data_IF_785696706296
#
_entry.id   IF_785696706296
#
_cell.length_a   1.000
_cell.length_b   1.000
_cell.length_c   1.000
_cell.angle_alpha   90.00
_cell.angle_beta   90.00
_cell.angle_gamma   90.00
#
_symmetry.space_group_name_H-M   'P 1'
#
loop_
_entity.id
_entity.type
_entity.pdbx_description
1 polymer ?
#
# COMPACT_ATOMS: atom_id res chain seq x y z
N UNK A 1 -31.55 -16.21 -29.09
CA UNK A 1 -30.56 -17.49 -29.50
C UNK A 1 -29.40 -16.38 -29.02
N UNK A 2 -28.72 -15.70 -29.72
CA UNK A 2 -27.67 -14.94 -28.93
C UNK A 2 -27.25 -14.40 -27.62
N UNK A 3 -28.04 -13.79 -26.97
CA UNK A 3 -27.94 -13.31 -25.85
C UNK A 3 -27.78 -14.24 -24.64
N UNK A 4 -28.27 -15.55 -25.10
CA UNK A 4 -28.36 -16.63 -24.20
C UNK A 4 -27.01 -17.28 -23.76
N UNK A 5 -26.11 -17.19 -25.25
CA UNK A 5 -24.63 -17.61 -25.64
C UNK A 5 -23.43 -16.86 -25.13
N UNK A 6 -23.98 -15.65 -25.00
CA UNK A 6 -22.98 -14.78 -25.03
C UNK A 6 -22.37 -14.35 -23.36
N UNK A 7 -23.82 -14.64 -22.53
CA UNK A 7 -23.94 -14.68 -21.07
C UNK A 7 -22.51 -15.38 -20.30
N UNK A 8 -23.11 -16.67 -20.80
CA UNK A 8 -21.84 -17.52 -19.70
C UNK A 8 -20.29 -17.24 -20.40
N UNK A 9 -20.18 -16.66 -21.97
CA UNK A 9 -18.61 -16.09 -22.17
C UNK A 9 -18.03 -15.02 -21.65
N UNK A 10 -18.86 -14.00 -21.29
CA UNK A 10 -18.79 -13.29 -20.62
C UNK A 10 -18.65 -13.42 -19.38
N UNK A 11 -19.54 -14.03 -18.77
CA UNK A 11 -18.80 -14.61 -17.11
C UNK A 11 -17.84 -15.22 -16.94
N UNK A 12 -17.43 -16.37 -17.88
CA UNK A 12 -15.91 -16.42 -18.10
C UNK A 12 -14.91 -15.92 -17.99
N UNK A 13 -15.05 -14.44 -18.79
CA UNK A 13 -14.26 -13.58 -18.98
C UNK A 13 -14.33 -12.61 -18.24
N UNK A 14 -15.10 -12.00 -17.14
CA UNK A 14 -15.06 -11.11 -16.45
C UNK A 14 -14.37 -12.06 -14.81
N UNK A 15 -15.24 -13.12 -14.51
CA UNK A 15 -14.08 -13.97 -13.87
C UNK A 15 -13.08 -14.65 -13.87
N UNK A 16 -12.51 -14.08 -14.99
CA UNK A 16 -10.64 -14.65 -15.61
C UNK A 16 -10.54 -13.08 -15.08
N UNK A 17 -10.75 -12.18 -15.66
CA UNK A 17 -10.19 -11.12 -15.46
C UNK A 17 -10.11 -10.36 -13.97
N UNK A 18 -11.15 -10.90 -13.12
CA UNK A 18 -11.13 -10.66 -12.09
C UNK A 18 -9.65 -11.59 -10.80
N UNK A 19 -9.65 -12.83 -11.18
CA UNK A 19 -8.69 -13.30 -10.80
C UNK A 19 -7.28 -13.06 -11.32
N UNK A 20 -7.05 -12.71 -12.60
CA UNK A 20 -6.03 -11.99 -12.64
C UNK A 20 -5.81 -10.46 -12.12
N UNK A 21 -6.38 -9.91 -12.00
CA UNK A 21 -6.74 -9.07 -11.30
C UNK A 21 -6.33 -8.64 -9.89
N UNK A 22 -6.56 -9.78 -8.83
CA UNK A 22 -6.15 -10.18 -7.57
C UNK A 22 -4.83 -10.72 -7.67
N UNK A 23 -3.96 -11.54 -8.74
CA UNK A 23 -2.97 -12.09 -8.60
C UNK A 23 -1.61 -10.62 -9.16
N UNK A 24 -2.58 -9.60 -10.16
CA UNK A 24 -1.64 -8.95 -10.12
C UNK A 24 -1.18 -7.74 -8.96
N UNK A 25 -2.70 -7.83 -8.12
CA UNK A 25 -2.63 -6.69 -6.99
C UNK A 25 -1.66 -7.49 -6.02
N UNK A 26 -1.31 -8.69 -5.95
CA UNK A 26 -0.82 -9.60 -5.19
C UNK A 26 0.66 -9.22 -5.54
N UNK A 27 1.23 -9.54 -6.72
CA UNK A 27 2.42 -9.22 -7.03
C UNK A 27 3.06 -7.82 -6.77
N UNK A 28 2.22 -6.76 -7.31
CA UNK A 28 2.48 -5.21 -7.09
C UNK A 28 2.44 -4.78 -5.42
N UNK A 29 1.82 -5.48 -5.00
CA UNK A 29 1.51 -4.92 -3.23
C UNK A 29 2.99 -5.63 -2.87
N UNK A 30 3.26 -7.07 -3.02
CA UNK A 30 4.49 -7.60 -2.85
C UNK A 30 5.51 -6.99 -3.37
N UNK A 31 5.74 -6.66 -4.41
CA UNK A 31 6.71 -5.78 -4.96
C UNK A 31 6.92 -4.72 -4.51
N UNK A 32 5.93 -4.02 -3.93
CA UNK A 32 5.84 -2.13 -3.42
C UNK A 32 6.65 -2.90 -1.70
N UNK A 33 6.13 -3.78 -1.01
CA UNK A 33 6.30 -4.01 0.45
C UNK A 33 8.22 -4.33 0.01
N UNK A 34 8.54 -5.24 -0.71
CA UNK A 34 10.19 -5.44 -0.81
C UNK A 34 10.71 -4.26 -0.89
N UNK A 35 10.20 -3.38 -2.18
CA UNK A 35 11.11 -2.33 -2.31
C UNK A 35 10.99 -1.35 -0.85
N UNK A 36 9.76 -1.19 -0.51
CA UNK A 36 9.72 -0.48 1.20
C UNK A 36 10.64 -0.61 2.11
N UNK A 37 10.95 -2.16 1.92
CA UNK A 37 11.60 -2.76 3.22
C UNK A 37 13.64 -2.80 2.97
N UNK A 38 13.22 -2.46 1.34
CA UNK A 38 14.91 -2.50 0.79
C UNK A 38 15.22 -1.03 1.56
N UNK A 39 13.76 0.04 0.95
CA UNK A 39 14.56 1.30 1.32
C UNK A 39 14.59 1.52 2.79
N UNK A 40 13.77 0.78 3.65
CA UNK A 40 14.12 0.61 5.16
C UNK A 40 15.59 0.42 5.52
N UNK A 41 16.08 -0.72 5.18
CA UNK A 41 17.23 -1.18 5.84
C UNK A 41 18.51 -0.75 4.99
N UNK A 42 18.13 -0.31 4.00
CA UNK A 42 19.78 0.39 3.22
C UNK A 42 19.76 1.95 3.54
N UNK A 43 20.00 2.42 4.40
CA UNK A 43 20.35 3.31 5.19
C UNK A 43 20.98 4.54 3.83
N UNK A 44 20.46 4.76 2.58
CA UNK A 44 21.28 5.74 1.41
C UNK A 44 19.95 6.65 1.27
N UNK A 45 19.52 7.31 2.44
CA UNK A 45 18.38 8.28 2.48
C UNK A 45 19.60 9.96 2.14
N UNK A 46 20.08 9.96 2.40
CA UNK A 46 21.41 10.87 2.42
C UNK A 46 22.45 10.19 1.80
N UNK A 47 22.90 10.70 0.40
CA UNK A 47 24.55 10.14 0.28
C UNK A 47 25.54 11.47 0.73
N UNK A 48 26.40 11.70 1.39
CA UNK A 48 27.42 12.72 1.21
C UNK A 48 28.20 12.75 -0.42
N UNK A 49 27.92 13.74 -0.80
CA UNK A 49 28.72 14.31 -1.92
C UNK A 49 30.28 14.24 -1.75
N UNK A 50 31.16 13.16 -1.95
CA UNK A 50 32.52 12.70 -2.03
C UNK A 50 33.31 13.71 -2.41
N UNK A 51 32.98 14.10 -3.51
CA UNK A 51 33.78 15.33 -4.52
C UNK A 51 33.78 16.43 -3.68
N UNK A 52 33.30 16.63 -2.81
CA UNK A 52 33.36 18.44 -2.18
C UNK A 52 33.95 18.38 -1.06
N UNK A 53 34.57 16.95 -0.13
CA UNK A 53 35.18 17.23 0.98
C UNK A 53 36.13 15.92 1.39
N UNK A 54 37.12 16.29 0.42
CA UNK A 54 38.56 15.55 0.64
C UNK A 54 38.87 16.32 1.86
N UNK A 55 38.43 16.92 2.61
CA UNK A 55 39.80 17.30 3.52
C UNK A 55 38.93 16.45 5.51
N UNK A 56 37.83 15.93 5.32
CA UNK A 56 37.10 15.71 6.71
C UNK A 56 37.14 14.06 6.52
N UNK A 57 38.19 13.24 6.83
CA UNK A 57 38.05 11.99 6.99
C UNK A 57 36.73 11.39 7.43
N UNK A 58 35.90 10.80 6.36
CA UNK A 58 34.92 9.70 6.33
C UNK A 58 34.70 9.00 7.95
N UNK A 59 34.43 9.65 8.41
CA UNK A 59 33.96 9.08 10.44
C UNK A 59 32.93 8.64 10.39
N UNK A 60 32.29 7.25 9.45
CA UNK A 60 31.50 6.99 9.82
C UNK A 60 31.34 6.71 11.62
N UNK A 61 30.23 7.69 12.05
CA UNK A 61 30.01 7.66 13.42
C UNK A 61 28.83 6.87 12.88
N UNK A 62 28.68 5.76 13.55
CA UNK A 62 27.37 5.28 13.64
C UNK A 62 26.62 6.00 15.07
N UNK A 63 25.54 6.74 15.23
CA UNK A 63 24.61 7.50 15.91
C UNK A 63 24.19 6.80 16.68
N UNK A 64 24.91 6.38 18.06
CA UNK A 64 24.78 5.23 18.67
C UNK A 64 23.96 5.04 19.50
N UNK A 65 23.24 6.44 19.59
CA UNK A 65 22.35 7.15 20.64
C UNK A 65 20.92 7.33 20.18
N UNK A 66 19.73 6.98 20.16
CA UNK A 66 18.26 7.48 19.78
C UNK A 66 18.21 8.83 20.41
N UNK A 67 19.18 9.22 21.39
CA UNK A 67 18.84 10.62 21.97
C UNK A 67 19.60 11.65 20.82
N UNK A 68 20.31 11.52 19.70
CA UNK A 68 21.32 12.41 19.21
C UNK A 68 20.60 12.69 17.53
N UNK A 69 19.81 12.06 17.31
CA UNK A 69 19.26 12.25 16.07
C UNK A 69 18.16 13.44 15.61
N UNK A 70 17.68 14.63 15.10
CA UNK A 70 17.04 15.03 14.56
C UNK A 70 15.86 14.61 15.19
N UNK A 71 14.54 15.35 15.76
CA UNK A 71 13.24 14.19 15.96
C UNK A 71 12.41 14.01 14.81
N UNK A 72 12.76 14.74 13.28
CA UNK A 72 12.06 14.54 12.09
C UNK A 72 13.05 13.37 11.78
N UNK A 73 14.09 12.87 11.92
CA UNK A 73 14.78 11.53 10.75
C UNK A 73 14.37 10.42 11.82
N UNK A 74 13.93 10.49 13.43
CA UNK A 74 13.10 9.50 14.15
C UNK A 74 11.29 9.69 13.68
N UNK A 75 10.71 10.57 13.81
CA UNK A 75 9.74 10.28 13.20
C UNK A 75 9.24 9.43 11.52
N UNK A 76 10.69 9.67 10.77
CA UNK A 76 10.72 9.09 9.67
C UNK A 76 10.87 7.26 9.96
N UNK A 77 11.84 7.03 10.62
CA UNK A 77 12.16 5.69 10.68
C UNK A 77 10.93 5.06 11.31
N UNK A 78 10.38 5.51 12.10
CA UNK A 78 8.88 4.77 12.58
C UNK A 78 7.92 4.73 11.73
N UNK A 79 7.50 5.79 10.68
CA UNK A 79 6.80 5.60 9.70
C UNK A 79 7.42 5.19 9.10
N UNK A 80 8.86 4.35 8.40
CA UNK A 80 8.57 3.65 7.43
C UNK A 80 8.68 2.51 8.48
N UNK A 81 8.70 1.82 9.59
CA UNK A 81 8.20 0.46 10.10
C UNK A 81 7.11 0.56 10.32
N UNK A 82 6.17 1.47 10.82
CA UNK A 82 4.64 0.89 10.45
C UNK A 82 4.44 0.67 9.06
N UNK A 83 5.24 1.31 7.85
CA UNK A 83 4.37 1.01 6.75
C UNK A 83 4.64 -0.19 6.01
N UNK A 84 6.24 -0.70 6.62
CA UNK A 84 6.65 -1.91 6.36
C UNK A 84 5.67 -3.27 7.03
N UNK A 85 5.15 -2.87 8.68
CA UNK A 85 4.20 -3.57 9.14
C UNK A 85 3.07 -3.63 8.82
N UNK A 86 2.68 -2.80 8.32
CA UNK A 86 1.05 -2.10 8.01
C UNK A 86 1.09 -3.10 5.99
N UNK A 87 2.09 -2.86 5.46
CA UNK A 87 1.88 -3.63 4.04
C UNK A 87 2.36 -4.95 4.19
N UNK A 88 3.25 -5.71 5.37
CA UNK A 88 3.17 -7.11 5.47
C UNK A 88 1.65 -8.06 6.01
N UNK A 89 0.74 -6.83 6.63
CA UNK A 89 -0.01 -7.46 7.56
C UNK A 89 -0.79 -7.26 6.01
N UNK A 90 -1.43 -6.50 4.96
CA UNK A 90 -1.95 -6.04 4.04
C UNK A 90 -2.00 -7.53 3.24
N UNK A 91 -0.78 -7.90 2.85
CA UNK A 91 -0.55 -9.00 2.31
C UNK A 91 -1.08 -10.54 2.84
N UNK A 92 -0.65 -10.65 4.31
CA UNK A 92 -1.23 -11.63 5.01
C UNK A 92 -2.92 -11.63 5.13
N UNK A 93 -3.67 -10.52 5.29
CA UNK A 93 -4.82 -11.01 5.03
C UNK A 93 -5.29 -10.54 3.83
N UNK A 94 -5.09 -10.49 2.35
CA UNK A 94 -5.16 -10.32 1.29
C UNK A 94 -4.79 -11.54 0.78
N UNK A 95 -3.98 -12.27 1.39
CA UNK A 95 -3.76 -13.90 0.71
C UNK A 95 -5.09 -15.31 1.03
N UNK A 96 -5.32 -15.36 1.88
CA UNK A 96 -6.80 -15.94 2.39
C UNK A 96 -8.06 -15.48 1.17
N UNK A 97 -8.02 -14.13 0.88
CA UNK A 97 -9.32 -13.83 0.20
C UNK A 97 -8.93 -14.07 -1.22
N UNK A 98 -7.95 -14.27 -1.79
CA UNK A 98 -7.54 -14.63 -3.02
C UNK A 98 -8.64 -16.23 -3.58
N UNK A 99 -9.13 -15.65 -4.59
CA UNK A 99 -10.19 -16.99 -5.28
C UNK A 99 -9.37 -17.68 -5.79
N UNK A 100 -9.42 -19.17 -5.32
CA UNK A 100 -8.84 -20.43 -5.57
C UNK A 100 -7.85 -20.53 -4.21
N UNK A 101 -8.44 -19.79 -3.28
CA UNK A 101 -7.23 -20.10 -2.00
C UNK A 101 -8.53 -20.79 -0.88
N UNK A 102 -8.00 -22.18 -0.84
CA UNK A 102 -8.84 -23.76 0.25
C UNK A 102 -9.31 -22.41 1.49
N UNK A 103 -8.61 -21.56 2.23
CA UNK A 103 -8.47 -21.69 3.20
C UNK A 103 -9.74 -20.88 3.53
N UNK A 104 -10.38 -20.68 3.07
CA UNK A 104 -12.05 -19.78 3.75
C UNK A 104 -12.93 -20.32 2.22
N UNK A 105 -13.15 -21.73 2.09
CA UNK A 105 -14.26 -22.02 1.46
C UNK A 105 -15.86 -22.03 2.04
N UNK A 106 -16.85 -21.64 1.72
CA UNK A 106 -17.93 -21.64 1.51
C UNK A 106 -18.49 -20.07 2.67
N UNK A 107 -17.38 -19.17 2.98
CA UNK A 107 -16.98 -17.99 3.15
C UNK A 107 -17.06 -16.73 2.47
N UNK A 108 -18.06 -15.89 1.26
CA UNK A 108 -17.79 -15.50 0.31
C UNK A 108 -17.11 -13.77 1.47
N UNK A 109 -18.57 -13.88 1.75
CA UNK A 109 -18.52 -12.29 2.96
C UNK A 109 -17.38 -12.25 3.76
N UNK A 110 -16.18 -13.12 4.16
CA UNK A 110 -14.77 -13.60 5.10
C UNK A 110 -14.16 -12.83 4.19
N UNK A 111 -14.18 -13.60 2.65
CA UNK A 111 -12.90 -13.13 1.31
C UNK A 111 -13.16 -11.87 1.10
N UNK A 112 -14.36 -11.38 1.20
CA UNK A 112 -14.58 -9.93 0.23
C UNK A 112 -14.11 -8.77 1.48
N UNK A 113 -14.13 -9.18 2.90
CA UNK A 113 -13.54 -8.58 3.93
C UNK A 113 -12.60 -8.62 4.20
N UNK A 114 -11.80 -9.21 4.15
CA UNK A 114 -10.32 -9.72 3.56
C UNK A 114 -9.33 -9.05 2.42
N UNK A 115 -10.20 -8.62 1.71
CA UNK A 115 -9.44 -8.41 0.57
C UNK A 115 -10.01 -6.63 0.61
N UNK A 116 -10.94 -6.47 0.88
CA UNK A 116 -11.17 -4.86 1.87
C UNK A 116 -10.05 -4.68 2.48
N UNK A 117 -9.86 -5.30 3.82
CA UNK A 117 -8.80 -5.00 4.74
C UNK A 117 -7.22 -4.93 4.24
N UNK A 118 -7.05 -6.21 2.94
CA UNK A 118 -5.85 -5.94 2.68
C UNK A 118 -5.67 -4.44 1.73
N UNK A 119 -6.45 -4.70 1.09
CA UNK A 119 -6.41 -2.80 0.01
C UNK A 119 -6.28 -1.76 1.01
N UNK A 120 -7.34 -1.30 2.08
CA UNK A 120 -6.88 -0.49 3.44
C UNK A 120 -5.36 -0.46 3.86
N UNK A 121 -4.89 -1.68 4.26
CA UNK A 121 -3.74 -1.74 5.18
C UNK A 121 -2.98 -1.57 3.92
N UNK A 122 -2.50 -1.55 2.30
CA UNK A 122 -1.64 -1.46 1.60
C UNK A 122 -1.75 -0.16 1.41
N UNK A 123 -3.29 0.92 1.07
CA UNK A 123 -2.68 2.41 1.33
C UNK A 123 -2.41 2.83 2.50
N UNK A 124 -2.83 3.01 3.55
CA UNK A 124 -1.82 3.16 4.78
C UNK A 124 -0.34 3.01 4.80
N UNK A 125 0.16 1.87 4.66
CA UNK A 125 1.31 1.18 4.25
C UNK A 125 1.98 2.52 3.23
N UNK A 126 1.12 2.47 1.84
CA UNK A 126 2.12 3.43 1.01
C UNK A 126 2.18 4.96 1.14
N UNK A 127 1.22 5.15 1.81
CA UNK A 127 1.21 7.03 2.24
C UNK A 127 1.88 7.18 3.51
N UNK A 128 1.87 6.24 4.33
CA UNK A 128 3.05 6.29 5.29
C UNK A 128 4.35 5.87 5.13
N UNK A 129 4.88 5.20 3.96
CA UNK A 129 6.13 5.73 3.08
C UNK A 129 6.14 6.71 2.22
N UNK A 130 5.56 7.17 1.58
CA UNK A 130 5.30 8.37 0.90
C UNK A 130 5.31 9.64 1.46
N UNK A 131 5.09 9.50 2.65
CA UNK A 131 4.70 11.08 3.59
C UNK A 131 6.43 11.33 4.09
N UNK A 132 7.02 10.56 4.65
CA UNK A 132 8.66 10.55 4.75
C UNK A 132 9.51 10.81 3.48
N UNK A 133 9.37 10.46 2.59
CA UNK A 133 10.19 10.34 1.74
C UNK A 133 9.73 11.84 0.71
N UNK A 134 8.76 12.52 0.93
CA UNK A 134 8.66 13.48 0.39
C UNK A 134 8.74 14.57 0.82
N UNK A 135 8.78 14.39 2.62
CA UNK A 135 9.34 15.53 3.53
C UNK A 135 10.93 15.96 3.48
N UNK A 136 11.58 14.92 3.12
CA UNK A 136 12.79 14.74 2.98
C UNK A 136 13.50 15.15 1.73
N UNK A 137 12.55 14.95 0.71
CA UNK A 137 12.55 15.33 -0.53
C UNK A 137 12.55 17.39 -0.70
N UNK A 138 11.73 17.47 -0.10
CA UNK A 138 11.41 18.71 0.21
C UNK A 138 12.39 19.85 0.81
N UNK A 139 12.94 19.29 1.99
CA UNK A 139 13.94 20.10 2.74
C UNK A 139 15.09 19.72 1.91
N UNK A 140 15.34 18.60 1.45
CA UNK A 140 16.31 19.31 0.62
C UNK A 140 16.60 19.89 -0.85
N UNK A 141 15.37 20.11 -1.07
CA UNK A 141 15.23 21.43 -2.32
C UNK A 141 15.54 22.68 -1.45
N UNK A 142 14.63 22.76 -0.69
CA UNK A 142 14.47 24.29 0.35
C UNK A 142 15.89 24.50 0.64
N UNK A 143 16.74 23.40 1.32
CA UNK A 143 18.14 23.86 1.90
C UNK A 143 18.82 23.84 0.65
N UNK A 144 18.71 22.93 -0.50
CA UNK A 144 19.80 23.74 -1.89
C UNK A 144 19.45 25.19 -2.17
N UNK A 145 18.67 25.76 -1.81
CA UNK A 145 17.98 26.83 -2.98
C UNK A 145 18.23 27.74 -2.07
N UNK A 146 18.90 28.12 -0.55
CA UNK A 146 18.97 28.88 0.47
C UNK A 146 20.22 29.29 0.22
N UNK A 147 20.25 30.90 -0.25
CA UNK A 147 21.67 31.39 0.05
C UNK A 147 22.81 31.79 0.79
N UNK A 148 21.29 31.91 2.50
CA UNK A 148 22.49 31.81 3.72
C UNK A 148 23.29 31.37 4.01
N UNK A 149 23.57 30.16 3.38
CA UNK A 149 24.24 29.06 4.47
C UNK A 149 25.63 28.83 3.98
N UNK A 150 26.90 28.85 5.07
CA UNK A 150 27.93 28.88 4.40
C UNK A 150 28.43 27.42 3.53
N UNK A 151 29.34 27.63 3.21
CA UNK A 151 30.02 26.89 1.66
C UNK A 151 30.80 25.73 2.46
N UNK A 152 30.74 25.76 3.89
CA UNK A 152 31.23 24.18 4.65
C UNK A 152 30.41 23.12 4.47
N UNK A 153 29.25 23.29 4.17
CA UNK A 153 27.89 21.89 4.46
C UNK A 153 27.82 21.62 3.04
N UNK A 154 28.11 19.65 3.51
CA UNK A 154 28.32 19.38 2.03
C UNK A 154 26.79 19.36 1.77
N UNK A 155 26.96 19.44 0.40
CA UNK A 155 25.49 19.39 -0.99
C UNK A 155 25.03 17.84 -0.69
N UNK A 156 23.65 18.08 -0.48
CA UNK A 156 23.11 16.72 -0.28
C UNK A 156 22.33 16.36 -1.46
N UNK A 157 22.62 15.32 -2.29
CA UNK A 157 22.27 14.62 -3.32
C UNK A 157 21.29 13.58 -2.98
N UNK A 158 19.93 13.98 -3.80
CA UNK A 158 19.29 12.58 -4.28
C UNK A 158 19.75 11.31 -3.88
N UNK A 159 19.42 10.82 -2.55
CA UNK A 159 19.92 9.10 -2.39
C UNK A 159 19.35 8.18 -3.35
N UNK A 160 20.06 7.64 -4.13
CA UNK A 160 19.19 6.36 -4.91
C UNK A 160 17.88 5.93 -4.21
N UNK A 161 17.96 5.29 -3.31
CA UNK A 161 17.21 4.91 -1.87
C UNK A 161 15.95 5.78 -1.70
N UNK A 162 15.61 7.21 -2.57
CA UNK A 162 14.58 8.05 -2.05
C UNK A 162 13.35 7.56 -3.94
N UNK A 163 13.90 7.28 -4.71
CA UNK A 163 13.52 6.85 -5.84
C UNK A 163 12.69 5.57 -5.80
N UNK A 164 13.51 4.49 -5.11
CA UNK A 164 12.52 3.22 -4.43
C UNK A 164 11.78 3.50 -3.62
N UNK A 165 12.21 4.44 -2.53
CA UNK A 165 10.84 4.54 -1.58
C UNK A 165 9.40 5.26 -2.38
N UNK A 166 9.42 6.25 -3.54
CA UNK A 166 8.59 6.84 -4.41
C UNK A 166 7.58 5.59 -4.96
N UNK A 167 8.60 4.70 -5.89
CA UNK A 167 8.27 4.00 -6.57
C UNK A 167 7.45 2.62 -5.68
N UNK A 168 7.90 2.22 -4.64
CA UNK A 168 7.73 1.10 -3.51
C UNK A 168 6.46 1.69 -2.76
N UNK A 169 6.21 2.68 -2.19
CA UNK A 169 4.80 3.62 -1.52
C UNK A 169 3.76 4.03 -3.04
N UNK A 170 4.24 4.07 -4.06
CA UNK A 170 3.24 4.14 -5.24
C UNK A 170 2.75 2.59 -5.53
N UNK A 171 3.61 1.99 -5.91
CA UNK A 171 3.19 0.46 -6.16
C UNK A 171 2.24 -0.03 -4.81
N UNK A 172 2.62 0.07 -3.36
CA UNK A 172 1.16 -0.29 -2.35
C UNK A 172 0.28 0.13 -2.55
N UNK A 173 -0.05 1.84 -3.34
CA UNK A 173 -1.23 2.34 -3.62
C UNK A 173 -2.08 1.42 -4.43
N UNK A 174 -1.10 1.70 -5.49
CA UNK A 174 -1.80 0.81 -7.01
C UNK A 174 -2.21 -0.92 -6.29
N UNK A 175 -1.38 -1.51 -5.52
CA UNK A 175 -1.98 -2.88 -5.38
C UNK A 175 -3.21 -2.49 -4.36
N UNK A 176 -3.39 -1.69 -3.39
CA UNK A 176 -4.49 -1.46 -2.70
C UNK A 176 -5.48 -0.97 -3.52
N UNK A 177 -5.97 -0.24 -4.51
CA UNK A 177 -6.43 0.12 -5.51
C UNK A 177 -6.99 -0.95 -6.12
N UNK A 178 -6.14 -1.65 -7.03
CA UNK A 178 -6.37 -2.91 -7.78
C UNK A 178 -7.60 -4.07 -6.40
N UNK A 179 -6.97 -4.37 -5.55
CA UNK A 179 -8.01 -5.02 -4.67
C UNK A 179 -9.35 -4.40 -3.91
N UNK A 180 -9.30 -2.94 -3.87
CA UNK A 180 -10.80 -2.46 -3.97
C UNK A 180 -11.59 -2.44 -5.90
N UNK A 181 -10.22 -2.76 -6.59
CA UNK A 181 -10.78 -3.03 -7.81
C UNK A 181 -11.47 -4.18 -8.21
N UNK A 182 -11.07 -5.08 -7.65
CA UNK A 182 -11.47 -6.72 -8.18
C UNK A 182 -12.52 -6.78 -7.03
N UNK A 183 -12.73 -5.97 -5.92
CA UNK A 183 -13.91 -6.61 -4.57
C UNK A 183 -15.56 -6.13 -5.61
N UNK A 184 -15.05 -4.58 -6.37
CA UNK A 184 -15.86 -3.94 -6.99
C UNK A 184 -16.55 -4.59 -8.04
N UNK A 185 -15.77 -5.16 -8.70
CA UNK A 185 -16.13 -5.95 -10.19
C UNK A 185 -16.70 -7.60 -9.53
N UNK A 186 -16.92 -7.90 -8.45
CA UNK A 186 -17.36 -9.47 -7.76
C UNK A 186 -18.65 -8.51 -7.25
N UNK A 187 -18.77 -7.80 -6.95
CA UNK A 187 -19.70 -6.91 -6.31
C UNK A 187 -20.98 -6.72 -7.75
N UNK A 188 -20.19 -6.31 -8.78
CA UNK A 188 -21.03 -5.86 -10.30
C UNK A 188 -22.06 -7.57 -10.57
N UNK A 189 -20.79 -8.48 -10.55
CA UNK A 189 -21.28 -9.58 -10.98
C UNK A 189 -22.53 -10.51 -10.49
N UNK A 190 -22.58 -9.71 -8.90
CA UNK A 190 -23.27 -10.66 -7.96
C UNK A 190 -25.08 -9.98 -8.05
N UNK A 191 -24.76 -8.81 -9.04
CA UNK A 191 -26.21 -8.14 -9.56
C UNK A 191 -26.65 -8.40 -10.51
N UNK A 192 -27.95 -9.03 -10.56
CA UNK A 192 -28.87 -9.00 -11.31
C UNK A 192 -29.10 -7.84 -12.55
N UNK A 193 -28.97 -7.91 -13.91
CA UNK A 193 -29.36 -7.08 -14.25
C UNK A 193 -30.45 -6.14 -13.96
N UNK A 194 -30.46 -4.68 -13.21
CA UNK A 194 -31.28 -4.30 -12.71
C UNK A 194 -32.80 -3.61 -13.91
N UNK A 195 -34.02 -4.04 -13.82
CA UNK A 195 -35.16 -3.49 -14.11
C UNK A 195 -34.81 -1.95 -13.52
N UNK A 196 -34.54 -0.81 -14.14
CA UNK A 196 -34.63 0.53 -13.76
C UNK A 196 -36.25 0.49 -12.87
N UNK A 197 -35.89 1.74 -12.15
CA UNK A 197 -36.76 2.22 -10.90
C UNK A 197 -37.41 1.10 -9.60
N UNK A 198 -36.89 1.25 -8.69
CA UNK A 198 -37.42 1.03 -7.63
C UNK A 198 -36.47 2.05 -6.34
N UNK A 199 -37.41 2.68 -5.27
CA UNK A 199 -36.54 3.63 -4.39
C UNK A 199 -35.96 2.77 -3.48
N UNK A 200 -34.49 2.90 -2.78
CA UNK A 200 -33.93 2.00 -1.94
C UNK A 200 -34.77 1.70 -0.64
N UNK A 201 -34.94 0.63 -0.05
CA UNK A 201 -35.30 0.47 0.82
C UNK A 201 -34.04 -0.06 1.96
N UNK A 202 -34.07 0.98 2.75
CA UNK A 202 -32.92 0.87 3.96
C UNK A 202 -33.16 -0.41 4.35
N UNK A 203 -32.18 -1.63 4.90
CA UNK A 203 -31.75 -2.51 5.68
C UNK A 203 -32.34 -2.15 7.00
N UNK A 204 -33.67 -2.84 7.32
CA UNK A 204 -33.67 -2.63 8.67
C UNK A 204 -33.44 -3.97 9.49
N UNK A 205 -32.29 -3.86 10.29
CA UNK A 205 -32.13 -5.26 11.03
C UNK A 205 -32.94 -5.95 11.63
N UNK A 206 -32.84 -7.74 11.15
CA UNK A 206 -33.99 -8.18 12.15
C UNK A 206 -33.20 -9.02 13.26
N UNK A 207 -32.99 -8.26 14.32
CA UNK A 207 -32.90 -9.36 15.89
C UNK A 207 -34.05 -9.11 15.94
N UNK A 208 -34.93 -10.25 16.60
CA UNK A 208 -35.74 -10.26 17.15
C UNK A 208 -35.76 -12.01 17.29
N UNK A 209 -35.24 -12.68 18.16
CA UNK A 209 -35.64 -13.13 19.48
C UNK A 209 -36.50 -14.24 18.93
N UNK A 210 -35.91 -15.55 19.12
CA UNK A 210 -36.90 -16.94 19.16
C UNK A 210 -36.77 -16.98 20.86
N UNK A 211 -38.43 -16.37 21.40
CA UNK A 211 -38.29 -16.80 22.42
C UNK A 211 -39.47 -18.06 22.40
N UNK A 212 -39.39 -19.01 22.23
CA UNK A 212 -40.13 -20.45 22.22
C UNK A 212 -40.04 -20.19 24.31
N UNK A 213 -41.47 -20.78 25.06
CA UNK A 213 -41.51 -21.38 26.19
C UNK A 213 -42.83 -21.08 26.97
N UNK A 214 -44.16 -22.06 26.83
CA UNK A 214 -45.22 -22.14 27.25
C UNK A 214 -46.47 -21.67 27.01
#
# INVERSE_FOLDING_TARGET
>A
PWRSKLRPELQKMVFLTTKMMQRSALFVTFGGLVTCLITTFLPLWKTMNSDLNEEVGIQCKAYDTLMGLPLDLQISRVLMLVSVGTGGLALLAAFPGLEGVDICVGQPGLKRQLLILGGVLSWVSGLTTLAPVSIVAYTTVVEFWDQGFPDVMPRWEYGEAMFSGWFGGLALVTGGTLFFISVCMEDFDQRPPSVPNSPQVKHRSKHYLKTEVL
#
